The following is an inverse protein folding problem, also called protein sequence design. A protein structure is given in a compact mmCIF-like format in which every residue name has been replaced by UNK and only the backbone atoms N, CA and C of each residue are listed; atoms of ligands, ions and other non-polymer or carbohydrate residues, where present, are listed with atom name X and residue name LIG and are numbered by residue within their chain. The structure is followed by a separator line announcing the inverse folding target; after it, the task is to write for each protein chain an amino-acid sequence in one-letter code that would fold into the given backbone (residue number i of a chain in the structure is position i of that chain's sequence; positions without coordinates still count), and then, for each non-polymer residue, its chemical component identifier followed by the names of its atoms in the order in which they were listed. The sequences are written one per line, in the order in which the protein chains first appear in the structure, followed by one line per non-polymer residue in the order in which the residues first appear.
data_IF_253085964461
#
_entry.id   IF_253085964461
#
_cell.length_a   1.000
_cell.length_b   1.000
_cell.length_c   1.000
_cell.angle_alpha   90.00
_cell.angle_beta   90.00
_cell.angle_gamma   90.00
#
_symmetry.space_group_name_H-M   'P 1'
#
loop_
_entity.id
_entity.type
_entity.pdbx_description
1 polymer ?
#
# COMPACT_ATOMS: atom_id res chain seq x y z
N UNK A 1 15.66 -11.02 10.30
CA UNK A 1 14.37 -9.95 10.18
C UNK A 1 14.08 -9.14 9.61
N UNK A 2 13.62 -8.29 8.05
CA UNK A 2 13.76 -7.06 7.58
C UNK A 2 12.94 -5.95 7.89
N UNK A 3 11.95 -6.08 8.43
CA UNK A 3 10.75 -5.62 8.68
C UNK A 3 9.63 -6.01 9.54
N UNK A 4 8.99 -4.98 9.91
CA UNK A 4 7.82 -5.55 10.52
C UNK A 4 6.38 -4.72 10.31
N UNK A 5 5.36 -5.26 10.35
CA UNK A 5 4.25 -5.30 10.28
C UNK A 5 3.45 -5.13 11.50
N UNK A 6 3.68 -3.75 11.99
CA UNK A 6 2.73 -2.86 12.72
C UNK A 6 1.44 -2.30 12.43
N UNK A 7 0.13 -2.30 12.88
CA UNK A 7 -0.71 -1.85 12.96
C UNK A 7 -1.41 -1.17 13.56
N UNK A 8 -1.90 0.40 13.55
CA UNK A 8 -2.24 1.40 14.31
C UNK A 8 -3.87 0.85 14.58
N UNK A 9 -4.60 0.95 15.83
CA UNK A 9 -6.34 0.86 15.54
C UNK A 9 -6.85 2.06 14.67
N UNK A 10 -7.81 1.65 13.76
CA UNK A 10 -7.86 2.20 12.64
C UNK A 10 -9.51 2.32 13.53
N UNK A 11 -10.19 3.94 12.54
CA UNK A 11 -11.55 3.92 12.69
C UNK A 11 -12.71 2.41 12.37
N UNK A 12 -13.62 2.28 12.95
CA UNK A 12 -14.84 1.52 11.91
C UNK A 12 -15.21 1.47 10.56
N UNK A 13 -15.15 2.89 9.97
CA UNK A 13 -15.39 3.98 8.84
C UNK A 13 -15.11 5.00 8.32
N UNK A 14 -14.99 5.30 6.94
CA UNK A 14 -14.63 6.85 6.54
C UNK A 14 -15.74 7.77 7.04
N UNK A 15 -15.14 8.51 7.70
CA UNK A 15 -15.60 9.67 8.49
C UNK A 15 -15.47 9.91 10.07
N UNK A 16 -15.39 8.81 10.50
CA UNK A 16 -14.72 8.58 11.86
C UNK A 16 -13.18 8.43 12.21
N UNK A 17 -12.87 9.24 13.20
CA UNK A 17 -11.63 9.41 14.42
C UNK A 17 -11.43 8.38 15.19
N UNK A 18 -10.10 8.14 15.07
CA UNK A 18 -9.77 7.49 16.11
C UNK A 18 -8.22 8.24 16.63
N UNK A 19 -8.14 9.74 16.23
CA UNK A 19 -6.77 10.08 16.62
C UNK A 19 -6.87 10.50 18.01
N UNK A 20 -5.65 10.37 18.42
CA UNK A 20 -5.05 10.44 20.02
C UNK A 20 -5.64 9.55 21.14
N UNK A 21 -5.89 8.62 20.14
CA UNK A 21 -6.33 7.36 21.09
C UNK A 21 -5.15 6.11 21.30
N UNK A 22 -5.33 5.81 22.63
CA UNK A 22 -4.30 4.48 22.54
C UNK A 22 -3.84 3.54 21.49
N UNK A 23 -2.62 3.80 20.60
CA UNK A 23 -2.19 2.82 19.62
C UNK A 23 -2.68 3.35 18.32
N UNK A 24 -3.16 4.76 18.40
CA UNK A 24 -3.39 5.52 17.01
C UNK A 24 -2.35 5.94 16.11
N UNK A 25 -1.99 6.42 15.01
CA UNK A 25 -1.07 6.56 14.50
C UNK A 25 -0.72 8.21 15.08
N UNK A 26 -1.44 8.54 16.03
CA UNK A 26 -0.94 9.79 16.96
C UNK A 26 -0.71 9.52 18.23
N UNK A 27 -0.58 8.28 18.88
CA UNK A 27 -0.07 7.79 20.27
C UNK A 27 1.22 7.98 20.30
N UNK A 28 1.42 8.97 21.38
CA UNK A 28 3.06 9.71 21.43
C UNK A 28 3.99 8.16 21.46
N UNK A 29 3.51 6.61 22.26
CA UNK A 29 4.03 5.84 22.56
C UNK A 29 4.25 4.74 21.49
N UNK A 30 3.04 4.71 20.57
CA UNK A 30 3.22 4.03 19.54
C UNK A 30 3.97 4.52 18.46
N UNK A 31 4.07 5.88 18.02
CA UNK A 31 4.85 6.67 17.26
C UNK A 31 6.78 6.19 18.09
N UNK A 32 6.86 6.92 19.53
CA UNK A 32 8.18 6.04 19.61
C UNK A 32 8.80 5.03 19.64
N UNK A 33 7.57 3.85 19.16
CA UNK A 33 7.92 2.45 19.20
C UNK A 33 8.34 2.29 17.43
N UNK A 34 8.14 3.52 16.79
CA UNK A 34 8.89 3.49 15.06
C UNK A 34 10.14 3.62 14.93
N UNK A 35 10.51 4.63 16.08
CA UNK A 35 12.22 4.94 15.73
C UNK A 35 12.80 3.87 16.20
N UNK A 36 11.83 3.05 16.75
CA UNK A 36 13.20 1.68 17.08
C UNK A 36 13.09 0.77 15.72
N UNK A 37 12.19 1.27 15.00
CA UNK A 37 12.66 -0.10 13.71
C UNK A 37 13.52 1.24 12.66
N UNK A 38 13.75 2.09 12.86
CA UNK A 38 14.52 3.13 12.51
C UNK A 38 16.68 2.99 12.68
N UNK A 39 16.02 2.99 13.83
CA UNK A 39 17.16 2.39 15.13
C UNK A 39 18.03 1.02 14.55
N UNK A 40 17.06 -0.06 13.93
CA UNK A 40 17.10 -1.37 13.82
C UNK A 40 17.70 -1.77 12.17
N UNK A 41 17.14 -0.35 11.27
CA UNK A 41 16.77 -1.15 10.19
C UNK A 41 15.99 -1.68 9.48
N UNK A 42 15.10 -1.44 10.23
CA UNK A 42 13.83 -2.27 9.85
C UNK A 42 12.94 -1.59 9.04
N UNK A 43 11.90 -2.47 8.42
CA UNK A 43 11.30 -1.58 6.84
C UNK A 43 9.88 -1.49 8.01
N UNK A 44 9.02 -0.90 7.78
CA UNK A 44 7.64 -1.02 8.42
C UNK A 44 6.66 -1.14 7.35
N UNK A 45 5.82 -1.91 7.47
CA UNK A 45 4.88 -2.40 6.48
C UNK A 45 3.12 -2.12 7.20
N UNK A 46 3.32 -1.10 6.19
CA UNK A 46 2.03 0.01 6.45
C UNK A 46 0.84 -0.09 6.36
N UNK A 47 -0.19 -0.58 7.09
CA UNK A 47 -1.39 -1.46 6.92
C UNK A 47 -2.46 -0.67 7.19
N UNK A 48 -3.19 0.42 6.36
CA UNK A 48 -4.28 1.07 6.63
C UNK A 48 -5.39 0.97 5.77
N UNK A 49 -6.70 1.78 6.12
CA UNK A 49 -7.35 1.60 5.40
C UNK A 49 -7.51 3.57 4.61
N UNK A 50 -8.10 3.54 3.07
CA UNK A 50 -7.87 4.36 2.06
C UNK A 50 -8.25 5.56 3.57
N UNK A 51 -9.22 5.70 4.34
CA UNK A 51 -9.81 7.03 4.94
C UNK A 51 -8.68 7.28 6.76
N UNK A 52 -7.96 6.68 6.34
CA UNK A 52 -6.26 6.58 7.52
C UNK A 52 -4.67 7.41 6.33
N UNK A 53 -5.28 7.53 5.36
CA UNK A 53 -3.94 7.56 4.01
C UNK A 53 -3.52 8.86 4.88
N UNK A 54 -3.97 9.90 4.89
CA UNK A 54 -3.82 11.20 5.05
C UNK A 54 -3.24 10.89 6.20
N UNK A 55 -3.54 10.68 7.27
CA UNK A 55 -2.88 10.60 8.71
C UNK A 55 -1.89 10.60 8.75
N UNK A 56 -1.74 8.46 7.75
CA UNK A 56 -0.39 7.68 8.06
C UNK A 56 0.45 9.05 7.15
N UNK A 57 -0.11 9.72 6.06
CA UNK A 57 1.26 10.61 5.31
C UNK A 57 2.04 11.30 6.52
N UNK A 58 1.27 11.79 7.63
CA UNK A 58 1.84 12.76 8.61
C UNK A 58 2.82 11.89 9.22
N UNK A 59 2.76 10.79 9.70
CA UNK A 59 3.60 9.68 10.43
C UNK A 59 5.40 9.64 9.48
N UNK A 60 4.59 9.31 7.96
CA UNK A 60 5.68 9.19 7.43
C UNK A 60 6.34 10.26 7.17
N UNK A 61 5.90 11.51 7.04
CA UNK A 61 7.13 12.59 6.92
C UNK A 61 7.84 12.75 8.21
N UNK A 62 7.40 12.28 9.40
CA UNK A 62 8.51 12.19 10.33
C UNK A 62 9.56 11.66 10.49
N UNK A 63 9.32 10.52 9.84
CA UNK A 63 10.74 9.19 10.05
C UNK A 63 11.17 9.33 8.21
N UNK A 64 11.80 10.38 7.52
CA UNK A 64 11.81 10.44 5.97
C UNK A 64 13.20 9.26 5.49
N UNK A 65 14.25 8.39 6.81
CA UNK A 65 15.45 7.54 6.52
C UNK A 65 14.55 6.22 6.39
N UNK A 66 13.55 6.37 6.87
CA UNK A 66 12.61 5.01 7.53
C UNK A 66 11.97 4.00 6.02
N UNK A 67 12.99 2.91 5.73
CA UNK A 67 12.05 2.52 4.54
C UNK A 67 10.18 1.61 5.03
N UNK A 68 9.45 2.92 4.27
CA UNK A 68 7.87 2.21 4.51
C UNK A 68 7.49 1.92 2.61
N UNK A 69 6.56 0.75 3.48
CA UNK A 69 5.69 0.23 2.25
C UNK A 69 3.79 0.45 2.99
N UNK A 70 2.85 0.95 2.04
CA UNK A 70 2.16 0.73 2.12
C UNK A 70 0.98 -0.07 1.93
N UNK A 71 0.74 -1.43 2.57
CA UNK A 71 0.17 -2.50 1.94
C UNK A 71 -1.44 -2.55 1.16
N UNK A 72 -1.60 -2.78 0.22
CA UNK A 72 -2.69 -3.27 -0.56
C UNK A 72 -3.44 -2.13 -1.15
N UNK A 73 -2.12 -0.79 -1.50
CA UNK A 73 -2.90 0.54 -2.13
C UNK A 73 -3.75 1.24 -1.16
N UNK A 74 -4.02 1.29 0.12
CA UNK A 74 -4.91 1.69 1.48
C UNK A 74 -6.18 0.92 1.19
N UNK A 75 -6.43 -0.31 0.82
CA UNK A 75 -7.52 -0.99 0.21
C UNK A 75 -8.82 -0.34 0.37
N UNK A 76 -8.47 0.29 -1.26
CA UNK A 76 -9.36 1.26 -1.85
C UNK A 76 -11.39 0.34 -1.89
N UNK A 77 -11.70 -0.27 -0.87
CA UNK A 77 -12.92 -1.21 -0.95
C UNK A 77 -14.43 -0.53 -1.31
N UNK A 78 -14.42 0.51 -1.42
CA UNK A 78 -15.18 1.14 -1.50
C UNK A 78 -15.54 2.39 -2.51
N UNK A 79 -16.04 1.86 -3.65
CA UNK A 79 -15.44 2.30 -5.18
C UNK A 79 -16.38 3.35 -5.49
N UNK A 80 -17.56 3.91 -4.54
CA UNK A 80 -18.43 5.09 -4.92
C UNK A 80 -17.12 6.35 -5.16
N UNK A 81 -17.45 7.30 -6.25
CA UNK A 81 -16.65 8.53 -6.51
C UNK A 81 -15.93 9.35 -5.34
N UNK A 82 -16.89 9.66 -4.27
CA UNK A 82 -16.39 10.21 -3.02
C UNK A 82 -15.26 9.31 -2.41
N UNK A 83 -15.67 7.95 -2.26
CA UNK A 83 -14.11 7.44 -1.43
C UNK A 83 -13.07 7.44 -2.11
N UNK A 84 -13.22 7.02 -3.90
CA UNK A 84 -12.32 6.77 -4.81
C UNK A 84 -11.14 8.38 -4.24
N UNK A 85 -12.25 9.66 -4.36
CA UNK A 85 -11.88 10.80 -3.86
C UNK A 85 -10.32 10.99 -2.81
N UNK A 86 -11.98 10.43 -1.60
CA UNK A 86 -10.24 10.51 -0.82
C UNK A 86 -9.08 9.53 -0.55
N UNK A 87 -9.71 8.23 -0.86
CA UNK A 87 -8.45 7.88 -1.59
C UNK A 87 -7.53 8.48 -1.92
N UNK A 88 -7.56 8.83 -3.65
CA UNK A 88 -6.67 9.87 -3.83
C UNK A 88 -5.88 11.00 -3.66
N UNK A 89 -6.97 11.44 -2.70
CA UNK A 89 -5.81 12.27 -2.22
C UNK A 89 -4.56 12.14 -1.27
N UNK A 90 -5.21 10.39 -0.12
CA UNK A 90 -4.83 9.92 0.79
C UNK A 90 -3.60 9.41 0.07
N UNK A 91 -3.55 8.92 -1.11
CA UNK A 91 -2.45 8.00 -1.69
C UNK A 91 -0.69 9.30 -2.25
N UNK A 92 -1.79 10.52 -3.06
CA UNK A 92 -0.91 11.34 -3.11
C UNK A 92 -0.42 12.16 -2.24
N UNK A 93 -0.92 11.94 -0.94
CA UNK A 93 0.15 12.15 -0.39
C UNK A 93 1.28 11.43 0.27
N UNK A 94 0.80 9.91 0.65
CA UNK A 94 1.48 9.17 0.81
C UNK A 94 3.03 9.32 -0.30
N UNK A 95 2.29 9.20 -1.58
CA UNK A 95 3.09 9.52 -2.96
C UNK A 95 4.40 10.30 -2.89
N UNK A 96 3.94 11.38 -1.92
CA UNK A 96 4.70 12.61 -1.95
C UNK A 96 5.81 12.79 -0.70
N UNK A 97 5.78 11.39 -0.16
CA UNK A 97 6.69 10.80 0.59
C UNK A 97 8.05 10.04 -0.04
N UNK A 98 9.18 10.38 0.15
CA UNK A 98 10.29 9.66 -1.07
C UNK A 98 10.56 8.63 -0.16
N UNK A 99 10.22 7.95 0.66
CA UNK A 99 11.01 6.59 1.57
C UNK A 99 9.34 5.90 1.40
N UNK A 100 7.99 6.41 1.23
CA UNK A 100 7.13 5.18 1.44
C UNK A 100 7.08 4.59 -0.46
N UNK A 101 6.91 3.33 -0.28
CA UNK A 101 6.63 2.40 -1.28
C UNK A 101 5.10 1.99 -1.58
N UNK A 102 4.43 0.88 -2.90
CA UNK A 102 3.11 0.99 -2.42
C UNK A 102 2.99 -0.68 -2.68
N UNK A 103 2.77 -1.50 -2.30
CA UNK A 103 2.46 -2.56 -2.40
C UNK A 103 1.20 -2.53 -3.02
N UNK A 104 1.20 -2.92 -4.54
CA UNK A 104 -0.19 -3.06 -5.48
C UNK A 104 -1.09 -4.57 -5.27
N UNK A 105 -1.72 -4.64 -4.48
CA UNK A 105 -2.44 -6.07 -4.03
C UNK A 105 -3.61 -5.65 -3.31
N UNK A 106 -4.76 -6.37 -2.72
CA UNK A 106 -5.33 -6.21 -1.70
C UNK A 106 -7.12 -5.98 -2.59
N UNK A 107 -7.19 -6.25 -3.33
CA UNK A 107 -8.63 -5.78 -4.35
C UNK A 107 -9.84 -6.17 -4.14
N UNK A 108 -9.79 -7.39 -3.08
CA UNK A 108 -10.72 -8.45 -3.23
C UNK A 108 -11.91 -7.42 -2.44
N UNK A 109 -13.27 -7.24 -3.33
CA UNK A 109 -14.19 -6.45 -2.95
C UNK A 109 -15.53 -7.82 -2.75
N UNK A 110 -16.61 -7.66 -1.46
CA UNK A 110 -17.06 -8.59 -1.14
C UNK A 110 -18.26 -8.50 -2.08
N UNK A 111 -18.66 -9.84 -2.69
CA UNK A 111 -19.58 -10.03 -3.36
C UNK A 111 -19.58 -9.54 -5.46
N UNK A 112 -18.50 -9.12 -5.29
CA UNK A 112 -17.64 -8.66 -6.50
C UNK A 112 -16.57 -9.81 -7.24
N UNK A 113 -16.41 -10.21 -9.04
CA UNK A 113 -15.40 -10.73 -8.59
C UNK A 113 -14.22 -10.10 -9.25
N UNK A 114 -13.00 -10.71 -9.17
CA UNK A 114 -11.85 -9.80 -9.16
C UNK A 114 -11.55 -9.61 -10.81
N UNK A 115 -11.47 -8.42 -11.72
CA UNK A 115 -11.59 -8.30 -12.95
C UNK A 115 -10.65 -7.19 -13.03
N UNK A 116 -9.74 -6.61 -14.39
CA UNK A 116 -9.41 -5.68 -15.20
C UNK A 116 -10.13 -4.35 -14.82
N UNK A 117 -11.52 -4.75 -15.38
CA UNK A 117 -12.51 -3.46 -15.65
C UNK A 117 -12.46 -3.22 -13.98
N UNK A 118 -12.42 -3.95 -13.03
CA UNK A 118 -13.01 -3.59 -11.66
C UNK A 118 -12.12 -2.34 -10.87
N UNK A 119 -10.70 -3.27 -11.22
CA UNK A 119 -9.47 -2.89 -10.60
C UNK A 119 -7.98 -2.37 -11.36
N UNK A 120 -8.26 -2.40 -12.68
CA UNK A 120 -7.12 -1.64 -13.70
C UNK A 120 -7.22 -0.49 -13.73
N UNK A 121 -8.10 0.81 -13.50
CA UNK A 121 -7.91 1.98 -12.87
C UNK A 121 -6.93 2.04 -11.76
N UNK A 122 -7.87 1.92 -10.47
CA UNK A 122 -6.35 1.57 -9.14
C UNK A 122 -5.43 1.14 -9.57
N UNK A 123 -5.08 0.27 -10.25
CA UNK A 123 -3.57 -0.07 -10.48
C UNK A 123 -3.04 1.17 -11.03
N UNK A 124 -3.37 1.32 -11.73
CA UNK A 124 -2.65 2.73 -13.19
C UNK A 124 -2.62 4.05 -12.17
N UNK A 125 -3.49 4.25 -11.46
CA UNK A 125 -3.52 5.46 -10.62
C UNK A 125 -2.50 5.28 -9.83
N UNK A 126 -2.80 4.28 -9.13
CA UNK A 126 -1.40 3.80 -8.24
C UNK A 126 0.22 3.82 -8.58
N UNK A 127 0.02 3.78 -9.90
CA UNK A 127 1.37 4.02 -10.64
C UNK A 127 1.43 5.17 -10.67
N UNK A 128 0.82 5.60 -11.74
CA UNK A 128 0.63 7.31 -11.64
C UNK A 128 1.59 7.76 -10.48
N UNK A 129 0.68 7.73 -9.45
CA UNK A 129 1.04 9.09 -8.43
C UNK A 129 2.83 8.49 -7.81
N UNK A 130 2.62 7.26 -7.44
CA UNK A 130 3.92 6.75 -6.70
C UNK A 130 5.26 6.03 -8.01
N UNK A 131 5.27 6.43 -9.22
CA UNK A 131 6.02 6.10 -10.01
C UNK A 131 6.25 4.34 -10.22
N UNK A 132 6.56 3.45 -10.94
CA UNK A 132 6.58 2.69 -11.82
C UNK A 132 8.57 1.96 -10.48
N UNK A 133 9.34 2.98 -10.06
CA UNK A 133 10.06 2.78 -8.97
C UNK A 133 9.85 2.35 -7.43
N UNK A 134 8.73 3.15 -7.04
CA UNK A 134 8.46 2.51 -5.83
C UNK A 134 6.75 2.08 -5.60
N UNK A 135 6.51 1.10 -6.34
CA UNK A 135 5.34 0.16 -6.73
C UNK A 135 6.04 -1.20 -6.82
N UNK A 136 5.34 -1.84 -6.15
CA UNK A 136 5.48 -3.25 -6.30
C UNK A 136 4.38 -4.37 -6.50
N UNK A 137 4.17 -5.25 -7.18
CA UNK A 137 2.95 -6.15 -7.34
C UNK A 137 2.85 -7.49 -6.14
N UNK A 138 1.70 -7.59 -5.64
CA UNK A 138 1.17 -8.48 -4.39
C UNK A 138 0.58 -9.60 -4.80
N UNK A 139 0.15 -10.60 -4.29
CA UNK A 139 -1.12 -11.42 -4.58
C UNK A 139 -1.95 -11.42 -3.47
N UNK A 140 -1.89 -11.11 -2.23
CA UNK A 140 -2.55 -11.11 -1.16
C UNK A 140 -2.90 -12.05 -0.64
N UNK A 141 -2.31 -13.11 -1.10
CA UNK A 141 -2.82 -14.85 -1.31
C UNK A 141 -2.52 -14.89 0.27
N UNK A 142 -2.89 -15.56 1.29
CA UNK A 142 -4.48 -16.43 0.40
C UNK A 142 -5.95 -15.83 0.10
N UNK A 143 -5.75 -14.38 0.84
CA UNK A 143 -6.88 -13.95 1.23
C UNK A 143 -7.65 -13.23 -0.17
N UNK A 144 -7.18 -12.90 -0.68
CA UNK A 144 -7.53 -12.78 -2.31
C UNK A 144 -7.91 -14.00 -3.22
N UNK A 145 -7.34 -15.02 -2.81
CA UNK A 145 -7.25 -16.89 -3.33
C UNK A 145 -9.11 -16.84 -3.40
N UNK A 146 -9.41 -16.49 -2.42
CA UNK A 146 -11.40 -16.52 -2.11
C UNK A 146 -11.87 -16.45 -3.38
N UNK A 147 -11.33 -15.68 -4.22
CA UNK A 147 -11.59 -14.87 -5.76
C UNK A 147 -11.21 -14.94 -6.58
N UNK A 148 -9.99 -15.02 -6.57
CA UNK A 148 -9.11 -15.15 -7.90
C UNK A 148 -8.03 -15.68 -7.89
N UNK A 149 -7.59 -17.00 -8.49
CA UNK A 149 -6.80 -17.69 -8.10
C UNK A 149 -5.11 -17.01 -8.46
N UNK A 150 -3.54 -17.39 -7.81
CA UNK A 150 -2.36 -16.57 -7.94
C UNK A 150 -2.31 -16.30 -9.46
N UNK A 151 -2.57 -16.99 -10.29
CA UNK A 151 -1.80 -17.00 -11.66
C UNK A 151 -3.07 -15.95 -12.12
N UNK A 152 -4.05 -16.25 -12.69
CA UNK A 152 -5.26 -15.22 -12.73
C UNK A 152 -5.13 -14.05 -12.24
N UNK A 153 -5.04 -13.34 -10.98
CA UNK A 153 -4.56 -12.13 -10.55
C UNK A 153 -3.10 -11.63 -11.20
N UNK A 154 -2.11 -12.18 -11.14
CA UNK A 154 -0.64 -12.17 -12.07
C UNK A 154 -0.93 -12.04 -13.33
N UNK A 155 -1.18 -12.76 -14.17
CA UNK A 155 -1.91 -12.62 -15.80
C UNK A 155 -2.72 -11.20 -15.64
N UNK A 156 -3.60 -11.11 -15.00
CA UNK A 156 -4.26 -9.71 -15.17
C UNK A 156 -3.16 -8.60 -15.13
N UNK A 157 -2.00 -8.79 -14.03
CA UNK A 157 -1.00 -7.30 -13.73
C UNK A 157 -0.28 -7.19 -15.33
N UNK A 158 0.21 -8.16 -15.53
CA UNK A 158 0.49 -8.42 -16.99
C UNK A 158 -0.26 -7.93 -18.26
N UNK A 159 -1.28 -7.83 -18.23
CA UNK A 159 -2.31 -7.23 -18.76
C UNK A 159 -2.31 -5.94 -18.69
N UNK A 160 -2.55 -5.54 -17.31
CA UNK A 160 -2.71 -3.95 -17.13
C UNK A 160 -1.55 -3.34 -17.41
N UNK A 161 -0.54 -4.10 -17.12
CA UNK A 161 1.20 -3.45 -18.14
C UNK A 161 1.57 -3.49 -18.98
N UNK A 162 1.07 -3.97 -19.72
CA UNK A 162 1.54 -4.61 -21.02
C UNK A 162 2.06 -3.81 -21.97
N UNK A 163 1.72 -2.59 -22.02
CA UNK A 163 1.61 -0.96 -22.84
C UNK A 163 3.04 -0.60 -22.26
N UNK A 164 3.21 -0.80 -20.75
CA UNK A 164 4.58 -0.10 -20.24
C UNK A 164 6.14 -1.15 -20.81
N UNK A 165 7.20 -0.36 -20.62
CA UNK A 165 8.72 -0.53 -20.85
C UNK A 165 8.78 -1.97 -19.94
N UNK A 166 9.18 -2.34 -20.39
CA UNK A 166 9.72 -4.13 -19.77
C UNK A 166 10.43 -3.59 -18.87
N UNK A 167 11.74 -2.46 -18.61
CA UNK A 167 12.42 -2.33 -17.61
C UNK A 167 11.58 -1.82 -16.40
N UNK A 168 10.50 -0.99 -16.49
CA UNK A 168 9.69 -0.45 -15.63
C UNK A 168 8.58 -1.82 -15.43
N UNK A 169 7.99 -2.74 -16.09
CA UNK A 169 7.34 -3.93 -15.34
C UNK A 169 8.24 -4.55 -14.56
N UNK A 170 9.57 -5.08 -14.90
CA UNK A 170 10.72 -5.48 -14.16
C UNK A 170 10.71 -5.28 -12.74
N UNK A 171 10.62 -3.89 -12.81
CA UNK A 171 10.65 -3.01 -11.57
C UNK A 171 9.13 -3.64 -10.49
N UNK A 172 8.32 -3.37 -11.53
CA UNK A 172 7.04 -3.61 -10.21
C UNK A 172 6.61 -5.07 -10.33
N UNK A 173 7.40 -6.83 -11.03
CA UNK A 173 7.14 -7.97 -10.58
C UNK A 173 8.24 -8.43 -9.83
N UNK A 174 9.72 -7.59 -9.99
CA UNK A 174 10.39 -8.17 -9.03
C UNK A 174 11.41 -7.59 -8.79
N UNK A 175 12.24 -6.53 -9.25
CA UNK A 175 13.20 -5.78 -8.92
C UNK A 175 13.14 -4.79 -7.17
N UNK A 176 11.89 -4.10 -7.40
CA UNK A 176 11.42 -2.98 -6.77
C UNK A 176 11.38 -3.83 -5.25
N UNK A 177 11.04 -5.11 -4.99
CA UNK A 177 10.63 -6.01 -3.70
C UNK A 177 12.01 -6.65 -3.29
N UNK A 178 12.75 -6.44 -3.79
CA UNK A 178 14.24 -7.03 -3.83
C UNK A 178 15.18 -6.10 -3.60
N UNK A 179 14.94 -4.84 -3.93
CA UNK A 179 15.68 -3.80 -3.16
C UNK A 179 15.07 -3.26 -2.21
N UNK A 180 13.71 -3.33 -1.76
CA UNK A 180 13.03 -2.80 -0.64
C UNK A 180 13.17 -3.51 0.57
N UNK A 181 13.19 -4.96 0.07
CA UNK A 181 13.16 -5.94 1.42
C UNK A 181 15.11 -6.90 1.49
N UNK A 182 15.76 -5.92 0.91
CA UNK A 182 17.41 -6.11 0.78
C UNK A 182 17.58 -7.61 0.65
N UNK A 183 16.60 -8.44 -0.25
CA UNK A 183 16.86 -9.60 -0.38
C UNK A 183 17.78 -10.14 -1.74
N UNK A 184 18.87 -10.50 -1.76
CA UNK A 184 19.90 -11.17 -2.59
C UNK A 184 19.58 -12.54 -3.53
N UNK A 185 19.11 -12.35 -4.94
CA UNK A 185 18.58 -13.30 -5.31
C UNK A 185 19.41 -14.50 -5.31
#
# INVERSE_FOLDING_TARGET
MRGIRTKPIIASGPGESVRGQPRSLQDPKWRKGLTLLEKYDLSWDLRVPWYHLEEAAEVCREHPTMRIVLNHTGYPLDRSPEQVSVWRKGMEALAACPNVWCKISGFTVKGKPWTLAMHGGIIRDTISMFGADRCMFASNHPVDGVKASWDWIFCQFKAVTADMPDAARRKLFADNALAFYRIQP
#
